data_IF_873550947972
#
_entry.id   IF_873550947972
#
_cell.length_a   1.000
_cell.length_b   1.000
_cell.length_c   1.000
_cell.angle_alpha   90.00
_cell.angle_beta   90.00
_cell.angle_gamma   90.00
#
_symmetry.space_group_name_H-M   'P 1'
#
loop_
_entity.id
_entity.type
_entity.pdbx_description
1 polymer ?
#
# COMPACT_ATOMS: atom_id res chain seq x y z
N UNK A 1 -30.37 85.52 44.45
CA UNK A 1 -30.13 85.64 43.23
C UNK A 1 -28.94 85.31 42.52
N UNK A 2 -29.38 84.71 41.34
CA UNK A 2 -28.76 84.29 40.43
C UNK A 2 -27.17 84.77 40.19
N UNK A 3 -26.59 83.42 40.18
CA UNK A 3 -25.15 83.48 39.03
C UNK A 3 -25.26 82.45 38.49
N UNK A 4 -24.60 82.96 36.96
CA UNK A 4 -24.52 82.05 36.38
C UNK A 4 -23.25 82.04 35.94
N UNK A 5 -23.01 80.30 35.99
CA UNK A 5 -21.87 79.53 35.84
C UNK A 5 -21.66 79.17 34.31
N UNK A 6 -20.46 79.73 33.72
CA UNK A 6 -20.54 78.96 31.87
C UNK A 6 -19.66 77.66 32.27
N UNK A 7 -20.30 76.81 32.09
CA UNK A 7 -19.06 75.53 31.26
C UNK A 7 -18.49 75.61 29.92
N UNK A 8 -17.18 75.07 29.89
CA UNK A 8 -16.38 75.26 28.75
C UNK A 8 -16.35 74.18 28.32
N UNK A 9 -17.56 73.29 27.23
CA UNK A 9 -17.02 72.11 27.30
C UNK A 9 -15.39 71.61 26.28
N UNK A 10 -14.82 71.24 27.16
CA UNK A 10 -13.57 70.05 26.33
C UNK A 10 -13.47 69.15 25.30
N UNK A 11 -13.77 69.39 24.13
CA UNK A 11 -13.35 67.70 23.60
C UNK A 11 -12.21 67.10 23.18
N UNK A 12 -11.82 66.14 24.43
CA UNK A 12 -10.69 65.13 24.47
C UNK A 12 -11.67 64.12 23.04
N UNK A 13 -10.51 64.60 21.98
CA UNK A 13 -10.40 63.45 21.05
C UNK A 13 -9.59 62.62 21.88
N UNK A 14 -10.16 60.82 22.05
CA UNK A 14 -9.30 60.29 21.83
C UNK A 14 -9.39 59.33 20.78
N UNK A 15 -7.91 59.49 20.84
CA UNK A 15 -7.63 58.47 19.54
C UNK A 15 -7.26 57.32 19.75
N UNK A 16 -8.30 56.47 19.23
CA UNK A 16 -8.48 54.80 19.49
C UNK A 16 -7.14 54.40 18.84
N UNK A 17 -6.09 54.61 19.32
CA UNK A 17 -4.75 53.96 18.22
C UNK A 17 -5.54 51.50 18.42
N UNK A 18 -5.74 51.38 17.20
CA UNK A 18 -6.29 50.45 16.95
C UNK A 18 -4.64 49.33 16.87
N UNK A 19 -4.68 48.78 18.50
CA UNK A 19 -3.45 47.42 18.04
C UNK A 19 -4.41 46.32 17.45
N UNK A 20 -4.33 46.27 16.17
CA UNK A 20 -3.61 45.60 15.27
C UNK A 20 -2.83 44.07 15.77
N UNK A 21 -3.32 43.05 16.46
CA UNK A 21 -2.04 42.19 16.48
C UNK A 21 -1.99 41.38 15.53
N UNK A 22 -1.18 40.80 14.96
CA UNK A 22 -0.84 40.11 13.91
C UNK A 22 -1.24 38.91 14.29
N UNK A 23 -2.41 38.36 13.54
CA UNK A 23 -2.84 36.80 13.82
C UNK A 23 -1.50 35.95 13.32
N UNK A 24 -1.07 34.94 14.11
CA UNK A 24 -0.42 34.26 13.59
C UNK A 24 -1.17 33.42 12.08
N UNK A 25 -0.79 33.96 10.91
CA UNK A 25 -1.10 32.91 9.77
C UNK A 25 -0.68 31.24 10.32
N UNK A 26 -1.66 30.62 10.73
CA UNK A 26 -1.57 29.33 10.66
C UNK A 26 -1.20 28.77 9.04
N UNK A 27 0.34 28.21 8.77
CA UNK A 27 0.33 28.08 7.49
C UNK A 27 -0.54 26.83 7.08
N UNK A 28 -1.53 26.64 6.75
CA UNK A 28 -2.27 25.88 5.88
C UNK A 28 -1.84 25.99 4.63
N UNK A 29 -1.04 25.22 3.97
CA UNK A 29 -0.76 25.44 2.50
C UNK A 29 -2.47 25.23 1.96
N UNK A 30 -2.74 26.76 1.42
CA UNK A 30 -3.87 26.44 0.50
C UNK A 30 -3.85 25.60 -0.16
N UNK A 31 -4.75 24.26 0.04
CA UNK A 31 -5.13 23.27 -1.00
C UNK A 31 -5.72 24.05 -2.09
N UNK A 32 -4.51 23.36 -3.56
CA UNK A 32 -4.76 24.09 -4.28
C UNK A 32 -6.00 23.05 -5.33
N UNK A 33 -7.01 23.85 -6.01
CA UNK A 33 -8.03 22.96 -6.15
C UNK A 33 -8.28 21.74 -7.06
N UNK A 34 -7.36 21.47 -7.83
CA UNK A 34 -6.88 20.64 -8.89
C UNK A 34 -6.33 19.02 -7.97
N UNK A 35 -5.83 19.61 -6.21
CA UNK A 35 -5.52 18.77 -5.13
C UNK A 35 -7.01 18.06 -3.95
N UNK A 36 -7.95 19.07 -4.37
CA UNK A 36 -9.20 18.57 -3.92
C UNK A 36 -9.86 18.03 -4.61
N UNK A 37 -9.81 17.85 -6.10
CA UNK A 37 -10.42 16.90 -7.37
C UNK A 37 -10.30 15.79 -7.02
N UNK A 38 -9.00 15.79 -6.91
CA UNK A 38 -8.18 14.27 -6.85
C UNK A 38 -8.70 13.64 -5.64
N UNK A 39 -8.53 14.47 -4.53
CA UNK A 39 -8.59 13.32 -3.02
C UNK A 39 -10.43 13.02 -3.56
N UNK A 40 -11.22 13.77 -4.00
CA UNK A 40 -12.83 13.31 -4.11
C UNK A 40 -12.58 12.11 -5.07
N UNK A 41 -11.71 12.71 -6.31
CA UNK A 41 -11.56 10.95 -7.15
C UNK A 41 -11.50 10.18 -6.48
N UNK A 42 -10.58 9.67 -5.41
CA UNK A 42 -10.08 8.66 -4.91
C UNK A 42 -10.96 8.60 -3.92
N UNK A 43 -11.91 9.20 -3.30
CA UNK A 43 -13.02 9.43 -2.37
C UNK A 43 -13.97 8.11 -2.98
N UNK A 44 -14.15 8.50 -4.27
CA UNK A 44 -15.43 8.00 -5.23
C UNK A 44 -14.99 6.62 -5.64
N UNK A 45 -13.49 6.24 -5.95
CA UNK A 45 -12.60 4.88 -6.16
C UNK A 45 -13.39 3.88 -5.06
N UNK A 46 -13.12 4.77 -3.30
CA UNK A 46 -13.29 3.81 -2.57
C UNK A 46 -14.88 3.63 -2.42
N UNK A 47 -15.87 4.46 -2.77
CA UNK A 47 -17.03 3.93 -2.70
C UNK A 47 -17.59 2.70 -3.84
N UNK A 48 -16.67 2.60 -5.14
CA UNK A 48 -16.73 1.58 -6.16
C UNK A 48 -17.64 2.58 -7.33
N UNK A 49 -17.63 3.82 -7.25
CA UNK A 49 -17.80 5.13 -7.89
C UNK A 49 -17.22 5.54 -9.37
N UNK A 50 -16.47 4.32 -10.20
CA UNK A 50 -15.46 4.60 -10.67
C UNK A 50 -15.96 6.00 -12.40
N UNK A 51 -16.98 6.37 -12.28
CA UNK A 51 -18.26 7.24 -13.35
C UNK A 51 -17.38 8.63 -12.83
N UNK A 52 -17.59 8.94 -11.34
CA UNK A 52 -17.77 10.26 -10.51
C UNK A 52 -16.12 10.41 -10.42
N UNK A 53 -15.40 9.49 -10.37
CA UNK A 53 -13.98 8.94 -9.86
C UNK A 53 -13.42 10.15 -11.43
N UNK A 54 -13.58 9.28 -12.25
CA UNK A 54 -13.00 9.32 -13.71
C UNK A 54 -13.52 10.96 -13.75
N UNK A 55 -14.54 11.66 -13.92
CA UNK A 55 -14.70 13.06 -14.02
C UNK A 55 -13.94 14.28 -12.76
N UNK A 56 -13.60 13.42 -11.38
CA UNK A 56 -12.70 14.15 -10.67
C UNK A 56 -11.29 14.20 -10.71
N UNK A 57 -10.84 13.39 -11.57
CA UNK A 57 -9.18 13.08 -11.90
C UNK A 57 -9.54 13.60 -13.45
N UNK A 58 -10.47 13.49 -14.08
CA UNK A 58 -10.09 14.70 -15.37
C UNK A 58 -10.14 16.32 -15.22
N UNK A 59 -11.21 16.42 -14.26
CA UNK A 59 -11.11 17.95 -13.82
C UNK A 59 -10.02 18.37 -13.12
N UNK A 60 -9.28 17.76 -11.96
CA UNK A 60 -7.91 17.54 -11.72
C UNK A 60 -6.96 18.43 -13.04
N UNK A 61 -6.77 17.19 -13.94
CA UNK A 61 -6.21 16.95 -14.92
C UNK A 61 -6.00 18.51 -15.81
N UNK A 62 -7.80 19.05 -15.69
CA UNK A 62 -7.48 20.19 -16.87
C UNK A 62 -7.03 21.98 -15.87
N UNK A 63 -7.34 21.65 -14.94
CA UNK A 63 -6.39 22.56 -14.11
C UNK A 63 -4.80 22.07 -13.84
N UNK A 64 -4.70 21.29 -13.74
CA UNK A 64 -2.61 21.25 -13.70
C UNK A 64 -2.56 19.91 -14.67
N UNK A 65 -2.31 19.63 -15.89
CA UNK A 65 -1.97 18.91 -16.72
C UNK A 65 -0.64 18.26 -16.03
N UNK A 66 -0.42 18.71 -15.51
CA UNK A 66 1.44 18.03 -15.25
C UNK A 66 0.97 17.65 -13.67
N UNK A 67 -0.19 17.43 -12.93
CA UNK A 67 -0.45 16.73 -11.77
C UNK A 67 -0.48 14.93 -11.93
N UNK A 68 1.21 14.54 -11.30
CA UNK A 68 1.08 12.94 -10.98
C UNK A 68 -0.14 12.06 -10.71
N UNK A 69 -0.45 12.65 -9.48
CA UNK A 69 -1.38 11.52 -9.00
C UNK A 69 -3.07 11.97 -9.37
N UNK A 70 -3.63 12.69 -9.98
CA UNK A 70 -4.55 12.68 -10.98
C UNK A 70 -4.30 11.58 -12.16
N UNK A 71 -3.67 11.86 -12.85
CA UNK A 71 -2.92 10.77 -13.81
C UNK A 71 -3.13 9.30 -13.01
N UNK A 72 -2.31 9.18 -12.23
CA UNK A 72 -2.41 8.00 -11.48
C UNK A 72 -3.64 7.40 -10.70
N UNK A 73 -4.54 8.47 -10.21
CA UNK A 73 -5.88 8.60 -10.21
C UNK A 73 -6.82 7.72 -11.83
N UNK A 74 -6.77 8.19 -12.77
CA UNK A 74 -7.14 7.67 -13.91
C UNK A 74 -6.65 6.43 -14.21
N UNK A 75 -5.36 6.09 -14.08
CA UNK A 75 -4.92 4.71 -14.26
C UNK A 75 -5.91 3.74 -13.80
N UNK A 76 -6.10 4.26 -12.34
CA UNK A 76 -6.59 2.91 -11.63
C UNK A 76 -8.44 2.67 -11.78
N UNK A 77 -8.82 3.74 -12.30
CA UNK A 77 -9.98 4.05 -12.74
C UNK A 77 -10.22 3.14 -13.85
N UNK A 78 -9.42 3.35 -14.88
CA UNK A 78 -9.65 2.97 -16.27
C UNK A 78 -8.65 0.90 -15.99
N UNK A 79 -8.11 0.68 -15.19
CA UNK A 79 -7.51 -0.95 -14.69
C UNK A 79 -8.95 -1.47 -13.95
N UNK A 80 -9.85 -0.47 -13.43
CA UNK A 80 -11.02 -0.88 -12.76
C UNK A 80 -12.06 -1.75 -13.92
N UNK A 81 -12.22 -0.30 -15.01
CA UNK A 81 -12.91 -0.77 -16.31
C UNK A 81 -12.88 -1.63 -17.04
N UNK A 82 -11.32 -2.16 -16.53
CA UNK A 82 -10.64 -3.85 -17.77
C UNK A 82 -10.14 -2.72 -19.02
N UNK A 83 -9.45 -1.34 -19.05
CA UNK A 83 -9.07 -0.44 -20.01
C UNK A 83 -7.87 -0.69 -19.92
N UNK A 84 -6.95 -1.84 -19.74
CA UNK A 84 -5.42 -1.96 -19.60
C UNK A 84 -4.96 -1.15 -21.08
N UNK A 85 -5.33 -0.47 -22.23
CA UNK A 85 -4.12 0.42 -22.42
C UNK A 85 -4.67 1.72 -21.92
N UNK A 86 -5.47 2.40 -21.75
CA UNK A 86 -5.76 3.27 -20.97
C UNK A 86 -4.89 3.36 -19.46
N UNK A 87 -5.43 2.30 -19.36
CA UNK A 87 -4.39 2.70 -17.68
C UNK A 87 -3.00 2.55 -17.46
N UNK A 88 -2.29 1.73 -18.79
CA UNK A 88 -0.97 1.40 -18.96
C UNK A 88 -0.64 3.39 -19.26
N UNK A 89 -1.37 4.06 -20.14
CA UNK A 89 -1.36 5.03 -20.71
C UNK A 89 -0.84 6.10 -19.60
N UNK A 90 -2.09 6.34 -18.63
CA UNK A 90 -2.31 6.82 -17.37
C UNK A 90 -0.66 6.77 -16.27
N UNK A 91 -0.48 5.66 -16.03
CA UNK A 91 0.33 5.28 -15.44
C UNK A 91 1.94 5.49 -15.76
N UNK A 92 2.38 5.50 -16.85
CA UNK A 92 3.47 6.29 -17.50
C UNK A 92 3.39 7.51 -17.54
N UNK A 93 2.32 8.02 -18.03
CA UNK A 93 2.33 9.33 -17.82
C UNK A 93 2.64 10.11 -16.36
N UNK A 94 1.79 8.92 -15.11
CA UNK A 94 2.31 9.36 -13.58
C UNK A 94 3.54 9.39 -13.55
N UNK A 95 4.12 7.99 -13.60
CA UNK A 95 5.68 7.55 -13.54
C UNK A 95 6.64 9.28 -13.68
N UNK A 96 6.69 9.78 -15.97
CA UNK A 96 6.61 10.31 -16.34
C UNK A 96 7.33 12.10 -15.56
N UNK A 97 5.78 11.95 -15.00
CA UNK A 97 5.62 13.69 -14.51
C UNK A 97 6.28 13.58 -12.84
N UNK A 98 6.64 12.72 -11.97
CA UNK A 98 7.18 12.31 -11.18
C UNK A 98 8.46 10.77 -11.27
N UNK A 99 9.11 10.94 -11.62
CA UNK A 99 10.22 9.66 -11.41
C UNK A 99 10.83 9.44 -10.60
N UNK A 100 10.71 9.95 -9.47
CA UNK A 100 11.26 9.62 -8.14
C UNK A 100 9.99 9.68 -7.12
N UNK A 101 8.53 9.23 -7.83
CA UNK A 101 7.79 8.67 -6.51
C UNK A 101 7.39 7.55 -6.54
N UNK A 102 7.75 7.33 -5.08
CA UNK A 102 7.86 5.63 -5.34
C UNK A 102 6.39 4.91 -5.26
N UNK A 103 5.28 5.54 -4.83
CA UNK A 103 3.78 5.74 -4.73
C UNK A 103 3.57 5.55 -6.96
N UNK A 104 4.05 6.25 -7.34
CA UNK A 104 3.83 6.26 -8.70
C UNK A 104 4.30 4.71 -9.28
N UNK A 105 5.63 4.34 -8.88
CA UNK A 105 6.19 3.37 -9.44
C UNK A 105 5.70 2.17 -8.73
N UNK A 106 5.06 2.13 -7.29
CA UNK A 106 4.73 0.80 -6.97
C UNK A 106 3.60 0.63 -7.39
N UNK A 107 2.52 1.58 -7.69
CA UNK A 107 1.19 1.55 -8.80
C UNK A 107 1.27 0.58 -9.46
N UNK A 108 2.07 1.07 -10.86
CA UNK A 108 2.22 0.85 -11.55
C UNK A 108 2.99 -0.31 -12.16
N UNK A 109 3.92 -0.78 -11.08
CA UNK A 109 4.50 -2.05 -11.08
C UNK A 109 3.64 -2.85 -10.93
N UNK A 110 2.16 -2.64 -9.42
CA UNK A 110 1.29 -3.42 -9.72
C UNK A 110 0.36 -3.52 -10.83
N UNK A 111 0.36 -3.05 -11.61
CA UNK A 111 -0.70 -3.06 -12.90
C UNK A 111 0.30 -4.14 -13.69
N UNK A 112 1.76 -3.38 -13.79
CA UNK A 112 2.22 -4.56 -14.81
C UNK A 112 2.12 -5.61 -14.37
N UNK A 113 2.56 -6.21 -13.06
CA UNK A 113 2.07 -7.64 -12.21
C UNK A 113 1.01 -8.48 -12.71
N UNK A 114 -0.63 -7.44 -12.71
CA UNK A 114 -1.50 -8.08 -12.73
C UNK A 114 -1.32 -8.32 -13.69
N UNK A 115 -0.95 -7.65 -14.79
CA UNK A 115 -0.58 -8.08 -16.34
C UNK A 115 0.42 -9.08 -16.92
N UNK A 116 0.82 -9.84 -16.28
CA UNK A 116 1.53 -10.73 -15.82
C UNK A 116 3.06 -10.47 -16.93
N UNK A 117 3.14 -9.09 -16.47
CA UNK A 117 4.20 -8.30 -16.89
C UNK A 117 5.53 -8.60 -15.76
N UNK A 118 5.97 -9.33 -15.68
CA UNK A 118 7.06 -9.40 -14.76
C UNK A 118 7.89 -9.13 -14.59
N UNK A 119 9.22 -8.73 -15.65
CA UNK A 119 10.47 -8.32 -15.75
C UNK A 119 9.96 -6.67 -15.68
N UNK A 120 8.99 -6.06 -16.32
CA UNK A 120 8.52 -4.56 -16.00
C UNK A 120 8.83 -4.44 -14.48
N UNK A 121 7.16 -5.25 -14.04
CA UNK A 121 6.98 -5.01 -12.73
C UNK A 121 7.93 -5.17 -11.71
N UNK A 122 8.50 -5.80 -11.63
CA UNK A 122 9.98 -6.23 -10.80
C UNK A 122 10.61 -5.16 -11.36
N UNK A 123 11.25 -3.80 -12.44
CA UNK A 123 11.85 -2.84 -12.05
C UNK A 123 11.40 -1.91 -11.79
N UNK A 124 9.73 -1.76 -12.10
CA UNK A 124 9.22 -0.01 -11.74
C UNK A 124 9.01 -0.85 -9.97
N UNK A 125 8.39 -1.92 -9.28
CA UNK A 125 8.61 -1.98 -7.87
C UNK A 125 10.38 -1.99 -7.29
N UNK A 126 11.06 -1.81 -7.56
CA UNK A 126 12.32 -1.78 -7.42
C UNK A 126 12.20 -0.13 -6.99
N UNK A 127 12.04 0.63 -7.98
CA UNK A 127 12.34 1.96 -7.62
C UNK A 127 11.38 2.35 -6.81
N UNK A 128 10.50 2.23 -6.58
CA UNK A 128 9.15 1.96 -5.32
C UNK A 128 10.03 1.84 -3.85
N UNK A 129 10.87 0.82 -3.84
CA UNK A 129 11.82 0.51 -2.87
C UNK A 129 13.03 1.51 -1.97
N UNK A 130 13.38 2.38 -3.27
CA UNK A 130 14.55 3.20 -3.12
C UNK A 130 14.15 3.82 -2.36
N UNK A 131 12.95 4.57 -1.86
CA UNK A 131 12.69 5.88 -1.26
C UNK A 131 12.52 5.53 0.36
N UNK A 132 13.67 5.53 1.21
CA UNK A 132 13.13 5.56 2.60
C UNK A 132 12.21 6.22 3.12
N UNK A 133 11.91 6.88 2.94
CA UNK A 133 10.48 7.41 3.66
C UNK A 133 8.91 7.36 2.76
N UNK A 134 9.13 6.40 1.78
CA UNK A 134 7.76 5.97 1.07
C UNK A 134 7.13 5.10 2.63
N UNK A 135 5.69 5.56 3.34
CA UNK A 135 5.03 4.44 3.56
C UNK A 135 4.87 3.42 3.68
N UNK A 136 4.98 2.52 2.39
CA UNK A 136 4.38 1.55 2.28
C UNK A 136 5.37 0.57 1.37
N UNK A 137 6.78 1.20 2.00
CA UNK A 137 7.83 0.75 1.57
C UNK A 137 8.07 -0.90 1.94
N UNK A 138 7.39 -1.41 2.91
CA UNK A 138 7.49 -2.99 3.37
C UNK A 138 6.89 -3.51 2.34
N UNK A 139 5.49 -2.69 2.32
CA UNK A 139 4.68 -3.50 1.05
C UNK A 139 5.22 -3.72 -0.24
N UNK A 140 6.40 -2.41 -0.74
CA UNK A 140 6.57 -2.80 -1.90
C UNK A 140 8.24 -3.73 -1.74
N UNK A 141 8.33 -4.13 -0.76
CA UNK A 141 9.55 -5.29 -0.83
C UNK A 141 8.91 -6.38 -0.78
N UNK A 142 7.64 -6.69 -0.20
CA UNK A 142 7.23 -7.92 0.01
C UNK A 142 6.34 -7.85 -2.17
N UNK A 143 5.81 -7.37 -2.66
CA UNK A 143 5.04 -6.90 -4.27
C UNK A 143 6.72 -7.04 -5.06
N UNK A 144 8.14 -6.47 -4.18
CA UNK A 144 9.50 -6.94 -5.29
C UNK A 144 9.76 -8.64 -5.00
N UNK A 145 9.14 -8.68 -3.35
CA UNK A 145 9.86 -10.50 -3.79
C UNK A 145 8.74 -11.62 -4.50
N UNK A 146 7.56 -11.19 -4.42
CA UNK A 146 6.47 -11.95 -4.83
C UNK A 146 7.03 -11.88 -6.50
N UNK A 147 6.97 -11.09 -6.95
CA UNK A 147 7.85 -10.93 -8.33
C UNK A 147 9.12 -11.48 -8.76
N UNK A 148 9.76 -11.51 -7.71
CA UNK A 148 10.99 -12.35 -8.28
C UNK A 148 10.77 -13.80 -7.98
N UNK A 149 9.74 -14.00 -7.03
CA UNK A 149 9.31 -15.70 -6.95
C UNK A 149 9.33 -16.10 -8.27
N UNK A 150 8.19 -14.97 -8.72
CA UNK A 150 7.28 -15.78 -10.30
C UNK A 150 8.34 -15.42 -11.40
N UNK A 151 9.73 -14.78 -11.15
CA UNK A 151 10.51 -14.96 -12.22
C UNK A 151 11.62 -16.13 -11.94
N UNK A 152 11.60 -16.99 -10.65
CA UNK A 152 12.40 -17.73 -10.13
C UNK A 152 13.97 -17.47 -9.53
N UNK A 153 13.68 -16.07 -9.46
CA UNK A 153 15.00 -15.53 -9.09
C UNK A 153 14.81 -15.55 -7.28
N UNK A 154 15.34 -16.62 -6.45
CA UNK A 154 14.53 -16.85 -5.03
C UNK A 154 16.08 -16.21 -4.11
N UNK A 155 16.96 -16.34 -4.86
CA UNK A 155 17.65 -15.54 -3.38
C UNK A 155 17.29 -13.91 -3.69
N UNK A 156 17.02 -13.14 -4.98
CA UNK A 156 16.71 -11.94 -4.57
C UNK A 156 15.03 -11.98 -4.24
N UNK A 157 14.17 -13.04 -4.57
CA UNK A 157 12.93 -12.37 -3.70
C UNK A 157 13.47 -13.04 -1.91
N UNK A 158 14.20 -13.97 -1.37
CA UNK A 158 14.47 -14.21 -0.20
C UNK A 158 14.54 -12.67 0.40
N UNK A 159 16.13 -12.49 -0.54
CA UNK A 159 16.49 -10.72 -0.25
C UNK A 159 15.12 -9.78 0.38
N UNK A 160 14.23 -9.31 -0.81
CA UNK A 160 13.18 -8.87 -0.81
C UNK A 160 11.99 -8.51 0.33
N UNK A 161 11.47 -10.26 0.92
CA UNK A 161 11.05 -10.55 1.84
C UNK A 161 11.55 -9.79 3.06
N UNK A 162 13.18 -10.34 3.33
CA UNK A 162 13.66 -10.31 4.69
C UNK A 162 13.96 -8.55 4.54
N UNK A 163 14.26 -7.66 3.15
CA UNK A 163 13.89 -6.46 3.71
C UNK A 163 12.47 -5.85 4.09
N UNK A 164 11.68 -6.58 3.44
CA UNK A 164 10.03 -5.63 3.64
C UNK A 164 10.04 -6.08 5.60
N UNK A 165 10.28 -7.98 6.11
CA UNK A 165 10.47 -7.48 7.16
C UNK A 165 11.31 -6.88 8.08
N UNK A 166 12.11 -6.09 7.95
CA UNK A 166 13.33 -5.14 8.24
C UNK A 166 12.39 -3.69 8.65
N UNK A 167 11.81 -3.65 7.39
CA UNK A 167 11.04 -2.38 7.78
C UNK A 167 9.61 -2.25 8.45
N UNK A 168 9.36 -3.39 8.66
CA UNK A 168 7.81 -3.88 9.14
C UNK A 168 7.52 -4.98 9.53
N UNK A 169 8.10 -5.55 10.94
CA UNK A 169 8.59 -6.88 11.31
C UNK A 169 7.34 -7.88 11.17
N UNK A 170 5.54 -6.88 11.50
CA UNK A 170 4.59 -8.03 11.33
C UNK A 170 4.06 -7.89 9.93
N UNK A 171 4.59 -8.58 8.74
CA UNK A 171 3.82 -8.56 7.55
C UNK A 171 3.52 -10.19 7.06
N UNK A 172 2.74 -10.61 7.42
CA UNK A 172 2.16 -11.75 7.68
C UNK A 172 2.35 -12.48 6.15
N UNK A 173 2.39 -12.34 4.95
CA UNK A 173 2.60 -12.34 3.30
C UNK A 173 4.39 -12.89 3.42
N UNK A 174 5.09 -11.86 4.01
CA UNK A 174 6.50 -11.60 3.94
C UNK A 174 6.88 -12.75 4.37
N UNK A 175 6.24 -13.11 6.12
CA UNK A 175 6.69 -14.17 6.63
C UNK A 175 6.50 -15.24 5.82
N UNK A 176 5.27 -15.99 5.23
CA UNK A 176 5.00 -17.45 4.75
C UNK A 176 5.77 -17.71 3.64
N UNK A 177 6.12 -16.30 2.37
CA UNK A 177 7.03 -17.01 1.79
C UNK A 177 8.02 -16.67 2.01
N UNK A 178 8.96 -15.74 2.93
CA UNK A 178 9.71 -16.77 3.22
C UNK A 178 10.24 -18.16 4.05
N UNK A 179 9.55 -18.46 4.83
CA UNK A 179 9.64 -19.66 5.03
C UNK A 179 9.21 -20.93 4.44
N UNK A 180 8.50 -20.34 3.10
CA UNK A 180 8.34 -21.28 1.82
C UNK A 180 9.97 -21.34 0.92
N UNK A 181 10.06 -20.27 0.47
CA UNK A 181 11.41 -20.46 -0.01
C UNK A 181 12.61 -20.98 1.28
N UNK A 182 12.82 -20.53 2.24
CA UNK A 182 13.45 -22.05 3.25
C UNK A 182 13.07 -22.95 3.53
N UNK A 183 11.97 -23.46 3.05
CA UNK A 183 11.61 -24.70 2.83
C UNK A 183 11.84 -25.42 1.25
N UNK A 184 11.89 -24.79 0.62
CA UNK A 184 12.91 -25.21 -1.12
C UNK A 184 14.04 -25.12 -0.52
N UNK A 185 14.81 -24.59 0.13
CA UNK A 185 16.16 -24.68 0.15
C UNK A 185 16.66 -25.69 1.70
N UNK A 186 15.71 -26.75 1.83
CA UNK A 186 15.91 -27.31 2.80
C UNK A 186 16.39 -26.66 4.04
N UNK A 187 16.38 -25.66 4.71
CA UNK A 187 16.37 -25.13 5.77
C UNK A 187 15.20 -25.18 7.09
N UNK A 188 15.11 -26.29 7.27
CA UNK A 188 13.47 -26.06 8.33
C UNK A 188 13.92 -25.33 9.53
N UNK A 189 14.85 -24.98 10.19
CA UNK A 189 15.16 -24.61 11.14
C UNK A 189 15.20 -23.33 11.20
N UNK A 190 15.76 -22.33 9.75
CA UNK A 190 15.35 -21.06 9.54
C UNK A 190 13.96 -20.83 9.32
N UNK A 191 13.51 -21.81 8.84
CA UNK A 191 11.94 -21.79 8.10
C UNK A 191 11.23 -21.44 9.14
N UNK A 192 11.37 -22.44 10.32
CA UNK A 192 10.32 -22.28 11.38
C UNK A 192 10.02 -21.07 12.08
N UNK A 193 11.33 -20.16 12.23
CA UNK A 193 11.66 -19.11 13.12
C UNK A 193 10.77 -17.88 12.07
N UNK A 194 10.38 -18.00 11.09
CA UNK A 194 9.25 -17.13 9.93
C UNK A 194 7.99 -17.80 10.36
N UNK A 195 7.59 -19.02 10.32
CA UNK A 195 6.52 -19.30 10.82
C UNK A 195 5.22 -19.67 12.24
N UNK A 196 6.99 -19.60 12.91
CA UNK A 196 6.25 -19.47 14.19
C UNK A 196 5.89 -18.04 14.85
N UNK A 197 6.14 -17.12 14.18
CA UNK A 197 5.88 -15.67 13.96
C UNK A 197 4.42 -15.47 13.53
N UNK A 198 4.62 -15.80 12.55
CA UNK A 198 3.32 -16.26 11.49
C UNK A 198 1.81 -16.64 12.44
N UNK A 199 2.35 -17.38 13.16
CA UNK A 199 1.85 -18.02 13.95
C UNK A 199 1.26 -17.40 15.22
N UNK A 200 2.12 -16.56 15.78
CA UNK A 200 1.98 -15.65 16.92
C UNK A 200 0.81 -14.26 15.90
N UNK A 201 1.22 -13.98 14.95
CA UNK A 201 -0.08 -13.05 14.38
C UNK A 201 -1.47 -13.54 14.49
N UNK A 202 -1.68 -15.08 13.84
CA UNK A 202 -2.73 -15.89 13.88
C UNK A 202 -3.10 -15.87 15.50
N UNK A 203 -2.57 -15.93 16.56
CA UNK A 203 -2.93 -16.73 17.16
C UNK A 203 -3.55 -15.08 17.99
N UNK A 204 -2.50 -14.01 18.17
CA UNK A 204 -3.07 -12.42 18.49
C UNK A 204 -4.09 -11.95 17.64
N UNK A 205 -4.79 -12.93 16.63
CA UNK A 205 -6.22 -12.81 15.48
C UNK A 205 -5.47 -11.05 14.77
N UNK A 206 -4.43 -10.89 14.30
CA UNK A 206 -4.16 -10.09 13.47
C UNK A 206 -4.02 -10.59 12.25
N UNK A 207 -3.80 -11.33 11.87
CA UNK A 207 -3.99 -12.26 10.36
C UNK A 207 -5.06 -13.38 10.91
N UNK A 208 -5.09 -14.39 9.54
CA UNK A 208 -5.86 -15.14 9.46
C UNK A 208 -4.98 -16.22 8.87
N UNK A 209 -5.05 -17.33 8.95
CA UNK A 209 -5.01 -18.51 8.03
C UNK A 209 -5.12 -18.58 6.62
N UNK A 210 -4.62 -19.25 5.75
CA UNK A 210 -4.75 -18.40 4.00
C UNK A 210 -4.61 -19.99 3.51
N UNK A 211 -4.51 -19.91 2.39
CA UNK A 211 -4.31 -21.91 1.31
C UNK A 211 -2.92 -21.87 1.61
N UNK A 212 -2.34 -20.62 1.15
CA UNK A 212 -0.96 -20.83 1.37
C UNK A 212 0.03 -21.20 2.75
N UNK A 213 -0.34 -20.28 3.85
CA UNK A 213 0.13 -20.10 4.67
C UNK A 213 0.04 -21.80 5.49
N UNK A 214 -1.50 -22.57 5.22
CA UNK A 214 -1.42 -23.70 5.80
C UNK A 214 -0.76 -25.05 5.14
N UNK A 215 -0.29 -24.69 3.56
CA UNK A 215 0.35 -25.48 2.83
C UNK A 215 1.66 -25.58 3.29
N UNK A 216 2.33 -24.43 3.44
CA UNK A 216 3.64 -24.16 3.94
C UNK A 216 4.04 -24.85 5.23
N UNK A 217 2.46 -24.39 6.24
CA UNK A 217 2.81 -25.31 7.79
C UNK A 217 2.50 -26.54 7.63
N UNK A 218 2.06 -27.04 6.88
CA UNK A 218 2.05 -28.67 6.51
C UNK A 218 3.00 -29.63 5.86
N UNK A 219 4.01 -28.59 4.53
CA UNK A 219 5.17 -29.25 4.28
C UNK A 219 6.39 -29.00 5.74
N UNK A 220 6.58 -27.44 6.39
CA UNK A 220 7.69 -27.32 6.99
C UNK A 220 6.99 -28.40 8.37
N UNK A 221 5.85 -28.87 8.80
CA UNK A 221 5.70 -30.04 9.81
C UNK A 221 6.35 -31.44 9.44
N UNK A 222 5.54 -31.69 8.47
CA UNK A 222 6.45 -32.61 7.75
C UNK A 222 8.21 -33.05 7.64
N UNK A 223 8.69 -31.84 7.13
CA UNK A 223 9.98 -31.65 7.60
C UNK A 223 10.86 -32.21 8.64
N UNK A 224 9.57 -31.19 9.58
CA UNK A 224 10.16 -31.60 10.98
C UNK A 224 9.64 -32.90 11.81
N UNK A 225 9.27 -33.59 11.34
CA UNK A 225 8.62 -34.95 11.36
C UNK A 225 7.30 -35.11 12.48
N UNK A 226 6.98 -34.10 12.45
CA UNK A 226 5.45 -33.72 12.87
C UNK A 226 4.03 -33.81 12.57
N UNK A 227 3.83 -35.09 12.17
CA UNK A 227 2.97 -35.05 11.51
C UNK A 227 1.42 -35.29 11.91
N UNK A 228 1.14 -35.08 13.40
CA UNK A 228 0.22 -34.87 14.27
C UNK A 228 -0.42 -33.09 13.68
N UNK A 229 0.54 -31.98 13.58
CA UNK A 229 0.46 -30.80 13.61
C UNK A 229 0.20 -30.49 11.95
N UNK A 230 1.37 -31.52 11.17
CA UNK A 230 1.20 -31.32 9.53
C UNK A 230 -0.53 -32.03 9.57
N UNK A 231 -1.20 -32.79 9.93
CA UNK A 231 -2.47 -33.31 10.00
C UNK A 231 -3.31 -32.44 9.94
N UNK A 232 -3.45 -31.14 11.56
CA UNK A 232 -4.26 -30.36 11.99
C UNK A 232 -4.04 -29.20 10.64
N UNK A 233 -3.02 -29.04 10.32
CA UNK A 233 -3.23 -27.56 8.83
C UNK A 233 -3.85 -28.64 7.75
N UNK A 234 -3.75 -29.61 7.44
CA UNK A 234 -4.15 -30.12 6.56
C UNK A 234 -5.51 -30.55 6.75
N UNK A 235 -6.51 -30.63 7.75
CA UNK A 235 -7.71 -30.65 8.18
C UNK A 235 -8.29 -29.68 7.45
N UNK A 236 -8.04 -28.21 8.37
CA UNK A 236 -8.15 -27.07 8.21
C UNK A 236 -8.34 -26.46 6.49
N UNK A 237 -6.75 -27.11 6.01
CA UNK A 237 -7.02 -26.81 4.28
C UNK A 237 -7.94 -27.19 4.07
N UNK A 238 -8.85 -28.83 3.95
CA UNK A 238 -9.41 -29.26 3.43
C UNK A 238 -10.78 -28.50 3.30
N UNK A 239 -11.16 -28.49 4.75
CA UNK A 239 -12.44 -27.45 4.94
C UNK A 239 -12.79 -25.83 4.19
N UNK A 240 -11.35 -25.08 4.80
CA UNK A 240 -12.12 -23.79 4.27
C UNK A 240 -11.67 -23.54 3.03
N UNK A 241 -10.19 -24.49 2.40
CA UNK A 241 -10.24 -24.25 0.72
C UNK A 241 -10.06 -25.18 0.25
N UNK A 242 -10.98 -26.02 -0.56
CA UNK A 242 -11.18 -27.36 -0.79
C UNK A 242 -10.52 -26.90 -2.16
N UNK A 243 -11.34 -25.92 -2.62
CA UNK A 243 -10.73 -25.96 -4.37
C UNK A 243 -9.32 -25.17 -4.56
N UNK A 244 -8.40 -24.63 -3.26
CA UNK A 244 -7.50 -24.14 -3.43
C UNK A 244 -6.58 -24.96 -4.00
N UNK A 245 -5.40 -24.86 -4.65
CA UNK A 245 -4.82 -24.76 -5.85
C UNK A 245 -3.81 -25.44 -4.77
N UNK A 246 -3.54 -25.24 -3.30
CA UNK A 246 -2.86 -25.51 -2.37
C UNK A 246 -3.19 -27.07 -1.63
N UNK A 247 -4.83 -27.10 -1.36
CA UNK A 247 -4.79 -28.34 -1.69
C UNK A 247 -5.09 -29.25 -2.62
N UNK A 248 -4.93 -29.38 -4.26
CA UNK A 248 -4.79 -29.99 -4.80
C UNK A 248 -3.37 -30.79 -4.47
N UNK A 249 -2.00 -29.52 -4.21
CA UNK A 249 -0.84 -29.80 -4.34
C UNK A 249 -0.96 -30.96 -2.93
N UNK A 250 -1.59 -30.70 -1.79
CA UNK A 250 -1.50 -31.41 -0.89
C UNK A 250 -2.41 -32.93 -1.31
N UNK A 251 -3.13 -33.28 -1.70
CA UNK A 251 -3.71 -34.55 -2.36
C UNK A 251 -2.61 -35.08 -3.55
N UNK A 252 -1.62 -34.50 -3.70
CA UNK A 252 -0.97 -34.96 -4.87
C UNK A 252 0.11 -35.70 -3.93
N UNK A 253 0.89 -34.62 -2.97
CA UNK A 253 2.38 -35.15 -2.29
C UNK A 253 1.49 -36.22 -0.94
N UNK A 254 0.36 -36.57 -0.89
CA UNK A 254 0.20 -37.67 -0.33
C UNK A 254 -0.34 -38.88 -0.62
N UNK A 255 -0.35 -38.97 -2.33
CA UNK A 255 -0.38 -39.98 -3.08
C UNK A 255 0.63 -40.95 -3.12
#
# INVERSE_FOLDING_TARGET
MRGICQFVIGVCLLGLVGCSSPQPRLGGSELKTYDVYTRLGFEYLQEGDTSNAKQSFQRAIEMNSGYAEAHNGLALVFQLEGDTALAETYYRKATQLEPDSAMMHNNFGAFLFANQRYEEACQEIARATEDPFYTRRSQAFENLGRCYRLLQRDDAAKHAFQRSLQVTQNRPVSLVELTDLLIDANEPADAGKYFDRFLELVDKRQTEHYAKSLWVGIRLERMRGNTSRAATFALILKNLYPESEEYQQYKESSR
#
